data_IF_480034690717
#
_entry.id   IF_480034690717
#
_cell.length_a   1.000
_cell.length_b   1.000
_cell.length_c   1.000
_cell.angle_alpha   90.00
_cell.angle_beta   90.00
_cell.angle_gamma   90.00
#
_symmetry.space_group_name_H-M   'P 1'
#
loop_
_entity.id
_entity.type
_entity.pdbx_description
1 polymer ?
#
# COMPACT_ATOMS: atom_id res chain seq x y z
N UNK A 1 -12.80 52.85 51.89
CA UNK A 1 -12.09 53.45 51.29
C UNK A 1 -10.79 52.75 50.92
N UNK A 2 -10.26 52.59 49.86
CA UNK A 2 -9.31 52.03 49.55
C UNK A 2 -9.04 50.52 49.34
N UNK A 3 -9.49 50.58 47.80
CA UNK A 3 -9.01 49.20 46.78
C UNK A 3 -7.71 48.52 47.11
N UNK A 4 -7.54 47.01 46.74
CA UNK A 4 -6.54 46.79 45.96
C UNK A 4 -6.81 45.66 45.26
N UNK A 5 -6.80 45.76 43.99
CA UNK A 5 -6.95 44.61 42.59
C UNK A 5 -5.60 43.82 42.15
N UNK A 6 -5.81 42.57 42.88
CA UNK A 6 -5.00 41.44 41.89
C UNK A 6 -6.03 40.62 40.77
N UNK A 7 -5.62 40.42 39.63
CA UNK A 7 -5.93 40.30 38.08
C UNK A 7 -5.63 38.60 38.40
N UNK A 8 -6.68 37.94 37.57
CA UNK A 8 -6.31 36.53 36.65
C UNK A 8 -5.69 35.20 37.61
N UNK A 9 -6.58 34.47 37.42
CA UNK A 9 -6.36 33.27 36.39
C UNK A 9 -7.49 32.25 35.83
N UNK A 10 -7.83 32.51 34.68
CA UNK A 10 -8.56 31.36 33.28
C UNK A 10 -8.19 29.82 33.61
N UNK A 11 -8.99 29.21 34.27
CA UNK A 11 -8.96 27.73 34.39
C UNK A 11 -9.90 27.90 32.95
N UNK A 12 -9.20 27.47 31.74
CA UNK A 12 -9.66 26.56 30.22
C UNK A 12 -9.29 24.95 30.56
N UNK A 13 -10.62 24.92 31.12
CA UNK A 13 -10.55 23.10 30.68
C UNK A 13 -9.95 22.83 29.34
N UNK A 14 -8.84 22.37 29.54
CA UNK A 14 -8.72 21.95 28.41
C UNK A 14 -9.07 20.51 28.02
N UNK A 15 -10.45 19.95 27.34
CA UNK A 15 -10.66 18.78 26.76
C UNK A 15 -9.44 18.39 25.73
N UNK A 16 -8.44 17.57 26.63
CA UNK A 16 -7.38 16.81 25.50
C UNK A 16 -8.28 16.29 24.87
N UNK A 17 -7.98 16.77 23.41
CA UNK A 17 -8.67 15.32 22.73
C UNK A 17 -7.37 14.80 22.88
N UNK A 18 -7.33 13.39 23.55
CA UNK A 18 -6.65 12.33 22.58
C UNK A 18 -6.98 11.71 21.65
N UNK A 19 -5.59 12.37 20.32
CA UNK A 19 -5.54 11.28 19.19
C UNK A 19 -5.51 10.02 19.55
N UNK A 20 -6.15 9.17 19.73
CA UNK A 20 -6.48 8.06 19.80
C UNK A 20 -5.82 7.34 18.23
N UNK A 21 -4.41 6.38 18.90
CA UNK A 21 -3.41 6.35 17.67
C UNK A 21 -4.61 5.36 17.23
N UNK A 22 -4.81 5.23 15.53
CA UNK A 22 -5.02 4.40 14.82
C UNK A 22 -4.86 2.56 15.50
N UNK A 23 -5.88 1.97 15.82
CA UNK A 23 -5.57 0.98 16.13
C UNK A 23 -4.69 0.06 15.18
N UNK A 24 -4.13 -0.92 15.34
CA UNK A 24 -3.44 -2.07 14.62
C UNK A 24 -4.72 -2.90 14.09
N UNK A 25 -5.13 -3.16 12.95
CA UNK A 25 -6.06 -3.52 12.72
C UNK A 25 -6.15 -5.22 12.39
N UNK A 26 -7.48 -5.89 12.57
CA UNK A 26 -7.08 -7.19 13.40
C UNK A 26 -6.98 -7.94 12.45
N UNK A 27 -5.70 -9.31 11.88
CA UNK A 27 -5.24 -10.37 10.91
C UNK A 27 -6.47 -10.88 10.02
N UNK A 28 -8.44 -10.41 10.67
CA UNK A 28 -9.50 -10.91 9.92
C UNK A 28 -8.97 -9.60 8.67
N UNK A 29 -9.71 -8.37 9.30
CA UNK A 29 -9.58 -6.96 8.59
C UNK A 29 -8.09 -6.89 7.57
N UNK A 30 -6.65 -7.45 8.10
CA UNK A 30 -5.78 -7.28 7.07
C UNK A 30 -6.12 -8.44 5.92
N UNK A 31 -6.85 -9.55 6.02
CA UNK A 31 -6.66 -10.19 5.01
C UNK A 31 -8.17 -10.09 4.10
N UNK A 32 -8.80 -9.32 4.71
CA UNK A 32 -9.96 -8.89 3.79
C UNK A 32 -9.71 -7.79 3.17
N UNK A 33 -8.74 -7.07 3.42
CA UNK A 33 -7.97 -5.66 2.42
C UNK A 33 -6.95 -6.72 1.37
N UNK A 34 -6.56 -7.84 1.87
CA UNK A 34 -5.57 -8.38 0.52
C UNK A 34 -6.13 -9.19 -0.11
N UNK A 35 -7.27 -9.66 0.14
CA UNK A 35 -8.01 -10.56 -1.01
C UNK A 35 -8.65 -9.54 -2.17
N UNK A 36 -8.70 -8.05 -1.64
CA UNK A 36 -8.98 -7.17 -2.93
C UNK A 36 -8.05 -7.25 -4.37
N UNK A 37 -6.54 -7.27 -3.43
CA UNK A 37 -5.62 -7.25 -4.64
C UNK A 37 -5.25 -8.34 -4.81
N UNK A 38 -5.39 -9.47 -3.54
CA UNK A 38 -4.61 -10.87 -4.31
C UNK A 38 -5.21 -11.25 -5.55
N UNK A 39 -4.47 -12.08 -6.62
CA UNK A 39 -5.14 -12.49 -7.37
C UNK A 39 -5.73 -13.88 -6.88
N UNK A 40 -6.71 -14.34 -7.12
CA UNK A 40 -7.23 -15.94 -7.21
C UNK A 40 -6.97 -16.76 -7.52
N UNK A 41 -5.42 -16.92 -7.39
CA UNK A 41 -4.28 -18.08 -7.88
C UNK A 41 -5.41 -19.45 -7.13
N UNK A 42 -6.03 -19.96 -8.09
CA UNK A 42 -6.05 -21.09 -7.72
C UNK A 42 -4.49 -22.27 -7.57
N UNK A 43 -4.62 -22.85 -6.42
CA UNK A 43 -3.76 -23.63 -6.00
C UNK A 43 -2.51 -24.22 -6.95
N UNK A 44 -2.14 -23.44 -7.55
CA UNK A 44 -0.79 -23.90 -8.94
C UNK A 44 0.03 -24.49 -8.70
N UNK A 45 0.18 -25.57 -8.46
CA UNK A 45 1.48 -26.93 -8.50
C UNK A 45 2.20 -26.06 -9.70
N UNK A 46 3.49 -25.78 -9.23
CA UNK A 46 4.73 -25.81 -10.34
C UNK A 46 5.60 -24.03 -10.03
N UNK A 47 6.92 -25.02 -9.58
CA UNK A 47 8.04 -24.25 -9.34
C UNK A 47 8.34 -23.05 -8.02
N UNK A 48 8.72 -23.06 -7.45
CA UNK A 48 9.55 -21.92 -6.78
C UNK A 48 8.60 -21.25 -5.52
N UNK A 49 7.30 -21.50 -5.93
CA UNK A 49 6.35 -21.09 -4.96
C UNK A 49 6.80 -20.39 -3.47
N UNK A 50 7.41 -21.79 -3.18
CA UNK A 50 7.32 -22.42 -1.63
C UNK A 50 8.40 -21.70 -0.68
N UNK A 51 9.42 -20.90 -1.81
CA UNK A 51 10.36 -20.09 -1.20
C UNK A 51 10.42 -18.59 -0.81
N UNK A 52 9.22 -18.19 -0.99
CA UNK A 52 8.91 -17.24 -0.15
C UNK A 52 7.55 -16.66 1.01
N UNK A 53 7.31 -17.30 1.85
CA UNK A 53 6.01 -16.65 2.79
C UNK A 53 6.58 -17.64 4.28
N UNK A 54 6.14 -16.80 4.94
CA UNK A 54 5.12 -15.22 5.64
C UNK A 54 5.48 -14.17 5.83
N UNK A 55 5.47 -13.10 5.90
CA UNK A 55 4.95 -11.69 6.08
C UNK A 55 3.26 -11.94 5.94
N UNK A 56 2.70 -12.01 6.85
CA UNK A 56 1.16 -12.19 6.99
C UNK A 56 0.83 -10.79 6.15
N UNK A 57 1.71 -9.85 5.88
CA UNK A 57 1.21 -8.50 5.67
C UNK A 57 2.06 -8.45 3.79
N UNK A 58 2.90 -8.85 3.40
CA UNK A 58 3.29 -8.90 2.25
C UNK A 58 2.99 -10.62 1.61
N UNK A 59 2.79 -11.09 0.30
CA UNK A 59 2.92 -11.77 -0.36
C UNK A 59 3.11 -11.40 -1.95
N UNK A 60 3.93 -12.64 -2.65
CA UNK A 60 4.38 -12.26 -4.07
C UNK A 60 3.68 -13.26 -5.06
N UNK A 61 3.43 -12.55 -6.08
CA UNK A 61 2.44 -13.74 -7.06
C UNK A 61 2.94 -14.73 -7.84
N UNK A 62 2.67 -15.47 -7.80
CA UNK A 62 3.48 -16.93 -8.27
C UNK A 62 3.30 -17.36 -9.55
N UNK A 63 1.48 -17.41 -9.97
CA UNK A 63 1.17 -17.25 -11.88
C UNK A 63 1.53 -16.15 -11.97
N UNK A 64 1.00 -16.20 -13.51
CA UNK A 64 1.11 -15.07 -14.23
C UNK A 64 2.24 -14.55 -15.14
N UNK A 65 1.94 -13.69 -15.88
CA UNK A 65 3.36 -13.30 -16.54
C UNK A 65 4.43 -12.86 -16.16
N UNK A 66 5.66 -12.88 -16.59
CA UNK A 66 6.98 -12.20 -16.19
C UNK A 66 7.30 -10.75 -16.43
N UNK A 67 7.65 -10.13 -16.15
CA UNK A 67 8.03 -8.94 -16.42
C UNK A 67 9.50 -8.56 -15.91
N UNK A 68 10.11 -7.48 -16.19
CA UNK A 68 11.08 -7.07 -15.82
C UNK A 68 11.84 -6.24 -14.56
N UNK A 69 12.74 -6.30 -14.05
CA UNK A 69 12.43 -5.49 -12.11
C UNK A 69 12.78 -4.13 -12.72
N UNK A 70 13.65 -3.21 -14.57
CA UNK A 70 13.49 -2.67 -14.61
C UNK A 70 12.23 -1.30 -15.16
N UNK A 71 11.00 -2.30 -15.56
CA UNK A 71 9.75 -1.82 -15.94
C UNK A 71 9.31 -1.44 -14.53
N UNK A 72 9.31 -2.62 -14.05
CA UNK A 72 8.74 -2.55 -12.35
C UNK A 72 9.22 -1.80 -11.65
N UNK A 73 10.59 -1.24 -11.43
CA UNK A 73 10.58 -0.10 -11.18
C UNK A 73 10.30 1.14 -11.12
N UNK A 74 10.76 1.50 -12.50
CA UNK A 74 10.03 2.41 -13.27
C UNK A 74 8.42 2.83 -13.18
N UNK A 75 7.96 1.71 -13.23
CA UNK A 75 6.65 1.63 -13.56
C UNK A 75 6.16 2.55 -12.26
N UNK A 76 6.64 1.65 -10.83
CA UNK A 76 5.75 2.04 -9.70
C UNK A 76 6.36 3.43 -9.43
N UNK A 77 7.64 4.31 -9.97
CA UNK A 77 8.10 5.38 -9.79
C UNK A 77 7.09 6.25 -10.79
N UNK A 78 6.53 6.10 -11.37
CA UNK A 78 5.77 6.81 -12.52
C UNK A 78 4.11 6.61 -12.10
N UNK A 79 3.49 5.52 -11.50
CA UNK A 79 2.39 5.59 -10.58
C UNK A 79 2.21 6.56 -9.46
N UNK A 80 3.40 6.40 -8.80
CA UNK A 80 3.48 7.15 -7.40
C UNK A 80 3.51 9.08 -7.69
N UNK A 81 4.49 9.29 -8.78
CA UNK A 81 4.09 10.18 -9.80
C UNK A 81 2.74 10.99 -9.78
N UNK A 82 2.21 9.94 -10.66
CA UNK A 82 0.66 10.65 -10.96
C UNK A 82 -0.16 10.35 -9.68
N UNK A 83 -0.13 9.56 -9.05
CA UNK A 83 -0.58 9.67 -7.78
C UNK A 83 -0.49 10.91 -6.43
N UNK A 84 0.52 11.17 -7.02
CA UNK A 84 0.79 12.74 -6.02
C UNK A 84 -0.13 13.68 -5.51
N UNK A 85 -0.24 13.25 -4.19
CA UNK A 85 -1.62 14.27 -3.00
C UNK A 85 -3.11 13.75 -4.26
N UNK A 86 -3.04 13.15 -4.41
CA UNK A 86 -4.58 12.57 -4.90
C UNK A 86 -5.08 11.99 -3.85
N UNK A 87 -6.43 11.77 -3.16
CA UNK A 87 -6.66 10.87 -2.38
C UNK A 87 -8.16 10.18 -2.63
N UNK A 88 -7.62 8.75 -2.07
CA UNK A 88 -8.22 7.76 -2.19
C UNK A 88 -9.29 7.87 -1.48
N UNK A 89 -10.58 7.81 -2.01
CA UNK A 89 -11.70 7.35 -0.36
C UNK A 89 -11.84 6.34 0.26
N UNK A 90 -12.54 5.91 1.39
CA UNK A 90 -12.64 4.49 1.84
C UNK A 90 -12.80 3.69 0.83
N UNK A 91 -12.43 1.72 1.20
CA UNK A 91 -13.04 1.24 0.26
C UNK A 91 -12.46 1.30 -1.67
N UNK A 92 -11.89 2.84 -1.80
CA UNK A 92 -11.84 2.26 -2.92
C UNK A 92 -10.31 2.13 -3.70
N UNK A 93 -10.02 1.80 -4.76
CA UNK A 93 -8.65 2.11 -5.66
C UNK A 93 -8.14 2.83 -6.27
N UNK A 94 -6.63 3.39 -6.45
CA UNK A 94 -6.42 4.05 -7.93
C UNK A 94 -5.49 2.96 -8.25
N UNK A 95 -5.48 3.28 -10.00
CA UNK A 95 -5.02 2.04 -10.46
C UNK A 95 -3.92 3.12 -11.61
N UNK A 96 -2.81 2.50 -12.05
CA UNK A 96 -1.85 2.88 -13.04
C UNK A 96 -0.99 1.49 -14.49
N UNK A 97 -1.60 1.46 -14.92
CA UNK A 97 -1.37 0.59 -16.05
C UNK A 97 -0.30 1.14 -17.15
N UNK A 98 1.17 0.53 -16.80
CA UNK A 98 2.57 0.04 -17.34
C UNK A 98 2.41 -0.40 -18.52
N UNK A 99 2.43 -0.22 -20.06
CA UNK A 99 2.63 -1.00 -21.21
C UNK A 99 3.52 -1.35 -21.42
N UNK A 100 4.42 -2.60 -21.75
CA UNK A 100 5.29 -2.89 -22.22
C UNK A 100 5.56 -3.52 -23.56
N UNK A 101 6.16 -3.77 -24.10
CA UNK A 101 6.27 -4.85 -25.12
C UNK A 101 5.70 -5.96 -25.62
N UNK A 102 5.86 -6.54 -24.50
CA UNK A 102 5.72 -8.17 -23.99
C UNK A 102 4.32 -8.13 -23.10
N UNK A 103 4.63 -6.93 -22.55
CA UNK A 103 3.13 -7.46 -20.92
C UNK A 103 2.82 -6.47 -20.37
N UNK A 104 2.05 -5.87 -19.43
CA UNK A 104 1.50 -4.55 -18.44
C UNK A 104 1.98 -4.82 -17.23
N UNK A 105 2.03 -4.31 -16.80
CA UNK A 105 2.51 -3.80 -15.16
C UNK A 105 1.05 -2.83 -15.26
N UNK A 106 0.39 -3.66 -13.67
CA UNK A 106 -0.91 -3.24 -13.50
C UNK A 106 -0.08 -2.48 -11.69
N UNK A 107 0.06 -1.52 -11.12
CA UNK A 107 0.16 -0.58 -10.13
C UNK A 107 -1.22 -0.22 -9.43
N UNK A 108 -1.33 -0.33 -8.18
CA UNK A 108 -2.51 -0.33 -7.35
C UNK A 108 -2.20 0.46 -5.88
N UNK A 109 -3.01 1.41 -5.54
CA UNK A 109 -3.21 1.59 -4.05
C UNK A 109 -4.63 1.49 -3.78
N UNK A 110 -4.82 0.56 -3.25
CA UNK A 110 -6.41 0.27 -2.03
C UNK A 110 -6.07 0.95 -1.38
N UNK A 111 -7.29 2.07 -0.60
CA UNK A 111 -7.09 2.36 0.67
C UNK A 111 -8.51 1.82 1.52
N UNK A 112 -7.82 0.61 2.40
CA UNK A 112 -8.72 0.20 3.51
C UNK A 112 -9.13 1.01 4.66
N UNK A 113 -8.41 2.03 4.99
CA UNK A 113 -9.12 3.12 6.30
C UNK A 113 -10.55 3.46 5.84
N UNK A 114 -11.09 3.58 7.17
CA UNK A 114 -12.60 4.69 6.92
C UNK A 114 -12.46 5.99 7.03
N UNK A 115 -11.43 6.35 6.52
CA UNK A 115 -11.00 7.74 6.07
C UNK A 115 -10.13 7.99 5.16
N UNK A 116 -10.17 9.10 4.29
CA UNK A 116 -9.88 9.49 2.97
C UNK A 116 -7.64 9.73 3.09
N UNK A 117 -7.19 7.93 1.95
CA UNK A 117 -5.91 8.55 2.02
C UNK A 117 -5.32 9.32 0.70
N UNK A 118 -4.57 9.84 1.56
CA UNK A 118 -3.95 10.97 0.31
C UNK A 118 -1.97 10.16 0.27
N UNK A 119 -1.73 10.06 -0.94
CA UNK A 119 -0.83 9.58 -1.25
C UNK A 119 0.20 10.34 -1.19
N UNK A 120 1.37 10.37 -0.37
CA UNK A 120 2.43 10.38 0.05
C UNK A 120 3.51 10.01 -1.55
N UNK A 121 4.19 10.61 -2.06
CA UNK A 121 5.08 9.66 -3.43
C UNK A 121 6.30 9.34 -2.90
N UNK A 122 6.68 9.74 -1.65
CA UNK A 122 8.18 9.37 -1.50
C UNK A 122 7.44 8.31 -0.97
N UNK A 123 6.94 8.02 0.11
CA UNK A 123 6.51 7.23 0.67
C UNK A 123 5.77 5.81 0.07
N UNK A 124 5.04 6.47 -0.92
CA UNK A 124 4.66 5.01 -2.21
C UNK A 124 5.67 4.86 -2.98
N UNK A 125 6.54 5.49 -3.13
CA UNK A 125 7.96 5.04 -4.07
C UNK A 125 8.14 4.44 -3.35
N UNK A 126 9.11 4.65 -1.84
CA UNK A 126 9.74 3.64 -0.87
C UNK A 126 9.57 1.98 -0.28
N UNK A 127 7.58 2.25 -0.72
CA UNK A 127 6.75 1.07 -0.17
C UNK A 127 7.07 -0.01 -1.66
N UNK A 128 6.19 0.75 -2.95
CA UNK A 128 6.68 -0.14 -3.84
C UNK A 128 8.44 -0.51 -4.31
N UNK A 129 8.92 0.17 -4.01
CA UNK A 129 10.82 -0.54 -4.02
C UNK A 129 10.82 -1.52 -2.50
N UNK A 130 10.56 -1.59 -1.87
CA UNK A 130 10.35 -2.99 -0.99
C UNK A 130 9.39 -4.31 -1.20
N UNK A 131 8.28 -3.68 -1.73
CA UNK A 131 7.64 -4.79 -2.43
C UNK A 131 8.57 -5.25 -3.91
N UNK A 132 8.70 -4.27 -5.24
CA UNK A 132 9.31 -4.78 -5.89
C UNK A 132 10.93 -5.68 -5.36
N UNK A 133 11.48 -5.49 -4.35
CA UNK A 133 12.82 -6.26 -3.87
C UNK A 133 12.03 -7.61 -3.13
N UNK A 134 11.43 -7.19 -2.41
CA UNK A 134 10.58 -8.82 -1.68
C UNK A 134 10.10 -9.71 -2.93
N UNK A 135 9.49 -9.36 -4.05
CA UNK A 135 9.02 -10.41 -4.83
C UNK A 135 9.74 -10.65 -5.94
N UNK A 136 10.87 -10.26 -5.94
CA UNK A 136 12.08 -10.52 -7.44
C UNK A 136 11.87 -12.10 -7.72
N UNK A 137 11.44 -12.37 -8.34
CA UNK A 137 11.25 -14.05 -8.57
C UNK A 137 12.61 -14.79 -9.50
N UNK A 138 13.12 -14.11 -9.80
CA UNK A 138 14.57 -14.02 -10.50
C UNK A 138 15.57 -13.37 -11.25
N UNK A 139 16.60 -13.24 -11.13
CA UNK A 139 18.40 -12.62 -12.05
C UNK A 139 17.48 -11.38 -12.65
N UNK A 140 16.67 -10.25 -12.06
CA UNK A 140 15.86 -9.54 -12.75
C UNK A 140 14.72 -9.30 -13.56
N UNK A 141 13.82 -10.39 -12.79
CA UNK A 141 12.30 -10.39 -13.15
C UNK A 141 11.48 -10.28 -12.25
N UNK A 142 9.77 -9.91 -12.19
CA UNK A 142 8.72 -9.99 -11.20
C UNK A 142 7.57 -10.49 -11.95
N UNK A 143 6.73 -11.16 -11.16
CA UNK A 143 5.30 -11.35 -11.18
C UNK A 143 4.80 -10.50 -10.66
N UNK A 144 5.22 -9.53 -9.96
CA UNK A 144 4.26 -8.69 -8.89
C UNK A 144 3.98 -9.13 -7.53
N UNK A 145 3.33 -8.55 -6.80
CA UNK A 145 2.73 -8.74 -5.28
C UNK A 145 2.03 -7.83 -4.38
N UNK A 146 2.06 -8.19 -3.57
CA UNK A 146 1.03 -6.98 -2.89
C UNK A 146 1.73 -7.11 -0.93
N UNK A 147 1.55 -5.48 -0.59
CA UNK A 147 1.97 -5.21 0.59
C UNK A 147 0.56 -4.61 1.41
N UNK A 148 0.26 -5.04 2.18
CA UNK A 148 -1.22 -4.63 3.40
C UNK A 148 -0.65 -4.01 4.01
N UNK A 149 -0.60 -2.56 4.36
CA UNK A 149 -0.47 -1.81 5.73
C UNK A 149 -1.95 -1.51 6.24
N UNK A 150 -1.45 -0.72 7.67
CA UNK A 150 -2.21 -0.88 8.51
C UNK A 150 -3.64 0.03 7.71
N UNK A 151 -3.56 1.07 6.55
CA UNK A 151 -4.17 1.74 6.12
C UNK A 151 -4.87 1.98 4.73
N UNK A 152 -3.48 1.21 3.83
CA UNK A 152 -3.98 0.78 2.33
C UNK A 152 -3.05 -0.79 2.31
N UNK A 153 -3.11 -1.00 1.60
CA UNK A 153 -2.79 -2.29 0.49
C UNK A 153 -2.40 -1.33 -0.97
N UNK A 154 -0.85 -1.83 -0.80
CA UNK A 154 -0.16 -1.37 -2.27
C UNK A 154 -0.22 -3.26 -3.70
N UNK A 155 -0.24 -2.88 -4.42
CA UNK A 155 0.14 -4.02 -5.01
C UNK A 155 0.91 -3.58 -6.66
N UNK A 156 1.58 -4.66 -7.44
CA UNK A 156 1.66 -4.37 -8.84
C UNK A 156 1.53 -5.86 -9.23
N UNK A 157 1.05 -6.06 -10.44
CA UNK A 157 1.09 -7.19 -11.18
C UNK A 157 0.95 -7.18 -12.59
N UNK A 158 1.96 -8.32 -12.87
CA UNK A 158 2.40 -8.21 -14.34
C UNK A 158 1.45 -9.27 -14.56
N UNK A 159 0.82 -8.81 -15.99
CA UNK A 159 0.02 -9.58 -16.35
C UNK A 159 0.33 -9.48 -18.16
N UNK A 160 0.05 -10.49 -19.26
CA UNK A 160 0.44 -10.78 -20.07
C UNK A 160 -0.35 -9.99 -20.71
N UNK A 161 -0.11 -9.08 -22.16
CA UNK A 161 -0.39 -8.01 -23.23
C UNK A 161 -2.03 -8.32 -23.56
#
# INVERSE_FOLDING_TARGET
>A
MKFLIILALNLATGLGLALAAPQPKSEIELETQAQVLKRVDDNGTGGNCGQYNPSPDKQCYCSGAIGGRGPAWSGSSDACDEWAGKTIASGSKVEFTRWNPTNKMIFNIYNGCDWEYTVNPDNCKSEFQQLNNYCEWSWDTHKGGWWNMPCATIGFDVNAR
#
